data_IF_950884022779
#
_entry.id   IF_950884022779
#
_cell.length_a   1.000
_cell.length_b   1.000
_cell.length_c   1.000
_cell.angle_alpha   90.00
_cell.angle_beta   90.00
_cell.angle_gamma   90.00
#
_symmetry.space_group_name_H-M   'P 1'
#
loop_
_entity.id
_entity.type
_entity.pdbx_description
1 polymer ?
#
# COMPACT_ATOMS: atom_id res chain seq x y z
N UNK A 1 -31.61 28.34 7.56
CA UNK A 1 -30.44 27.05 7.85
C UNK A 1 -30.66 26.18 6.41
N UNK A 2 -29.52 26.91 5.36
CA UNK A 2 -29.07 26.39 4.44
C UNK A 2 -29.11 24.79 4.93
N UNK A 3 -29.70 24.03 3.43
CA UNK A 3 -29.70 22.67 3.28
C UNK A 3 -28.49 22.21 3.03
N UNK A 4 -27.39 21.60 3.08
CA UNK A 4 -26.01 21.54 2.94
C UNK A 4 -26.59 19.74 1.83
N UNK A 5 -26.86 20.08 0.78
CA UNK A 5 -26.45 19.26 -0.49
C UNK A 5 -25.13 18.56 -0.21
N UNK A 6 -25.53 16.99 0.20
CA UNK A 6 -24.39 16.26 0.19
C UNK A 6 -23.99 15.87 -1.50
N UNK A 7 -22.87 16.23 -1.71
CA UNK A 7 -22.20 15.86 -2.82
C UNK A 7 -21.90 14.40 -3.05
N UNK A 8 -22.73 13.73 -3.39
CA UNK A 8 -22.45 11.97 -3.14
C UNK A 8 -21.13 12.14 -4.54
N UNK A 9 -21.32 12.08 -5.69
CA UNK A 9 -20.13 12.32 -6.27
C UNK A 9 -18.53 12.67 -5.39
N UNK A 10 -18.65 13.17 -4.79
CA UNK A 10 -17.23 14.08 -3.95
C UNK A 10 -16.55 12.28 -2.80
N UNK A 11 -17.94 12.15 -2.09
CA UNK A 11 -17.57 10.52 -1.28
C UNK A 11 -17.52 9.10 -2.21
N UNK A 12 -17.89 9.23 -3.18
CA UNK A 12 -17.62 8.29 -4.08
C UNK A 12 -15.92 8.27 -4.57
N UNK A 13 -16.09 9.33 -4.94
CA UNK A 13 -14.15 9.47 -5.31
C UNK A 13 -13.59 9.26 -4.04
N UNK A 14 -13.59 9.72 -2.70
CA UNK A 14 -12.69 9.38 -2.00
C UNK A 14 -12.79 7.95 -1.66
N UNK A 15 -13.81 7.15 -1.72
CA UNK A 15 -13.70 5.65 -1.57
C UNK A 15 -12.92 5.34 -2.34
N UNK A 16 -12.76 5.69 -3.89
CA UNK A 16 -12.25 5.03 -4.48
C UNK A 16 -10.47 5.28 -4.21
N UNK A 17 -10.17 6.69 -4.18
CA UNK A 17 -8.60 6.94 -3.86
C UNK A 17 -8.30 6.09 -2.36
N UNK A 18 -8.92 6.18 -1.27
CA UNK A 18 -8.73 5.12 -0.21
C UNK A 18 -8.71 3.74 -0.75
N UNK A 19 -9.43 3.49 -1.62
CA UNK A 19 -8.84 1.96 -2.47
C UNK A 19 -7.79 1.74 -2.94
N UNK A 20 -7.50 2.96 -3.43
CA UNK A 20 -6.22 3.03 -4.65
C UNK A 20 -4.47 2.93 -3.81
N UNK A 21 -5.04 3.91 -2.36
CA UNK A 21 -3.91 4.07 -1.59
C UNK A 21 -3.88 2.68 -0.80
N UNK A 22 -4.05 2.33 -0.38
CA UNK A 22 -4.61 0.72 0.67
C UNK A 22 -3.57 -0.45 -0.52
N UNK A 23 -4.19 -0.14 -2.03
CA UNK A 23 -3.73 -1.29 -2.81
C UNK A 23 -2.57 -0.88 -3.00
N UNK A 24 -1.87 0.49 -3.42
CA UNK A 24 -0.39 0.25 -3.60
C UNK A 24 0.25 -0.11 -2.39
N UNK A 25 -0.04 0.72 -1.21
CA UNK A 25 0.66 0.00 0.27
C UNK A 25 0.74 -1.62 -0.37
N UNK A 26 -0.38 -2.41 -0.22
CA UNK A 26 -0.29 -3.60 -0.30
C UNK A 26 0.46 -4.18 -1.18
N UNK A 27 0.56 -3.47 -2.62
CA UNK A 27 1.33 -4.33 -3.76
C UNK A 27 2.79 -3.83 -3.13
N UNK A 28 3.33 -2.63 -2.28
CA UNK A 28 4.59 -2.32 -1.67
C UNK A 28 5.60 -3.46 -1.23
N UNK A 29 4.02 -3.78 -0.03
CA UNK A 29 4.48 -4.70 0.50
C UNK A 29 4.62 -6.37 -0.09
N UNK A 30 4.07 -6.75 -0.88
CA UNK A 30 4.57 -7.67 -1.55
C UNK A 30 5.48 -7.85 -2.42
N UNK A 31 6.60 -6.52 -2.99
CA UNK A 31 7.36 -7.00 -3.71
C UNK A 31 8.40 -6.99 -2.47
N UNK A 32 8.87 -6.14 -1.21
CA UNK A 32 9.37 -5.93 -0.21
C UNK A 32 9.70 -6.93 0.55
N UNK A 33 8.97 -7.90 0.45
CA UNK A 33 9.16 -8.39 1.66
C UNK A 33 9.94 -9.97 1.04
N UNK A 34 10.06 -10.16 -0.53
CA UNK A 34 10.29 -11.51 -1.13
C UNK A 34 12.43 -10.35 -1.34
N UNK A 35 12.25 -9.40 -1.81
CA UNK A 35 13.53 -8.51 -1.82
C UNK A 35 14.26 -8.51 -0.29
N UNK A 36 13.74 -8.54 0.90
CA UNK A 36 14.34 -8.66 1.70
C UNK A 36 14.75 -10.08 2.41
N UNK A 37 13.85 -11.17 2.18
CA UNK A 37 14.39 -12.41 2.29
C UNK A 37 15.38 -13.05 1.43
N UNK A 38 15.56 -12.00 0.16
CA UNK A 38 16.87 -12.76 -0.69
C UNK A 38 17.92 -12.27 -0.22
N UNK A 39 18.30 -10.59 0.34
CA UNK A 39 19.06 -10.16 0.95
C UNK A 39 19.76 -10.92 2.45
N UNK A 40 18.33 -10.95 2.90
CA UNK A 40 18.66 -11.84 4.46
C UNK A 40 19.43 -13.19 4.09
N UNK A 41 18.59 -13.80 2.62
CA UNK A 41 19.82 -15.61 2.71
C UNK A 41 21.57 -14.83 2.14
N UNK A 42 20.95 -14.23 1.48
CA UNK A 42 22.49 -13.46 0.96
C UNK A 42 23.30 -13.30 2.06
N UNK A 43 23.26 -12.23 2.70
CA UNK A 43 23.74 -12.04 3.83
C UNK A 43 23.96 -13.35 4.87
N UNK A 44 23.35 -14.44 5.21
CA UNK A 44 23.40 -15.45 5.70
C UNK A 44 24.86 -16.52 5.00
N UNK A 45 24.72 -16.65 3.55
CA UNK A 45 25.60 -17.19 3.14
C UNK A 45 26.98 -16.48 2.81
N UNK A 46 26.91 -15.01 2.90
CA UNK A 46 28.12 -14.27 3.16
C UNK A 46 28.57 -14.53 4.41
N UNK A 47 27.98 -14.58 5.12
CA UNK A 47 28.84 -14.18 7.00
C UNK A 47 28.71 -15.62 7.25
N UNK A 48 28.75 -16.97 6.92
CA UNK A 48 29.97 -18.18 7.03
C UNK A 48 30.95 -18.25 6.46
N UNK A 49 31.56 -17.16 6.02
CA UNK A 49 32.66 -17.15 5.95
C UNK A 49 33.78 -17.16 6.98
#
# INVERSE_FOLDING_TARGET
MKKKKIKWKVILYSIIALICIYLMYKIDWIFVVPVLFLIWLNQRELMKK
#
